data_IF_903215248497
#
_entry.id   IF_903215248497
#
_cell.length_a   1.000
_cell.length_b   1.000
_cell.length_c   1.000
_cell.angle_alpha   90.00
_cell.angle_beta   90.00
_cell.angle_gamma   90.00
#
_symmetry.space_group_name_H-M   'P 1'
#
loop_
_entity.id
_entity.type
_entity.pdbx_description
1 polymer ?
#
# COMPACT_ATOMS: atom_id res chain seq x y z
N UNK A 1 0.23 -5.76 14.29
CA UNK A 1 -0.19 -4.51 13.76
C UNK A 1 0.11 -3.38 14.86
N UNK A 2 -0.19 -3.49 16.09
CA UNK A 2 0.23 -2.40 16.88
C UNK A 2 1.59 -1.72 16.63
N UNK A 3 3.16 -2.22 16.37
CA UNK A 3 4.09 -1.61 16.04
C UNK A 3 4.37 -0.72 14.85
N UNK A 4 3.21 -0.98 13.62
CA UNK A 4 2.98 0.29 12.78
C UNK A 4 2.45 1.17 13.14
N UNK A 5 1.47 0.93 14.41
CA UNK A 5 0.19 1.71 14.88
C UNK A 5 1.51 3.00 15.79
N UNK A 6 1.83 2.16 16.60
CA UNK A 6 2.78 3.05 17.69
C UNK A 6 3.81 3.31 16.64
N UNK A 7 4.36 3.37 15.98
CA UNK A 7 5.66 3.97 15.29
C UNK A 7 4.98 5.14 14.34
N UNK A 8 3.73 4.81 13.41
CA UNK A 8 2.57 6.19 13.18
C UNK A 8 2.34 6.96 14.10
N UNK A 9 2.08 7.03 15.39
CA UNK A 9 2.11 7.70 16.53
C UNK A 9 3.08 8.45 16.66
N UNK A 10 3.93 7.93 16.86
CA UNK A 10 5.56 8.75 17.25
C UNK A 10 6.07 9.49 15.88
N UNK A 11 5.35 9.37 15.04
CA UNK A 11 5.20 10.22 13.54
C UNK A 11 4.07 11.18 13.32
N UNK A 12 3.63 11.58 14.19
CA UNK A 12 2.18 11.91 14.65
C UNK A 12 0.98 12.27 13.58
N UNK A 13 1.39 10.23 13.37
CA UNK A 13 0.21 9.61 12.20
C UNK A 13 -0.86 9.11 13.20
N UNK A 14 -2.33 9.24 13.24
CA UNK A 14 -2.81 8.17 13.24
C UNK A 14 -3.33 7.31 12.03
N UNK A 15 -3.12 6.10 12.49
CA UNK A 15 -3.85 5.05 11.29
C UNK A 15 -5.09 4.13 11.88
N UNK A 16 -6.37 4.42 10.59
CA UNK A 16 -7.06 3.57 10.85
C UNK A 16 -7.67 2.59 9.87
N UNK A 17 -7.64 1.54 10.26
CA UNK A 17 -8.44 0.36 9.27
C UNK A 17 -9.97 0.11 9.30
N UNK A 18 -10.52 0.34 8.43
CA UNK A 18 -11.66 -0.28 8.66
C UNK A 18 -12.55 -0.90 7.48
N UNK A 19 -13.51 -1.97 7.48
CA UNK A 19 -13.50 -3.29 6.17
C UNK A 19 -15.10 -3.28 6.89
N UNK A 20 -15.15 -3.69 5.29
CA UNK A 20 -16.75 -4.11 4.70
C UNK A 20 -16.87 -5.05 3.99
N UNK A 21 -17.26 -6.09 4.60
CA UNK A 21 -17.07 -7.25 3.73
C UNK A 21 -15.03 -7.63 2.96
N UNK A 22 -15.63 -7.66 1.49
CA UNK A 22 -13.63 -8.35 1.67
C UNK A 22 -13.46 -7.02 1.38
N UNK A 23 -13.97 -5.46 1.50
CA UNK A 23 -13.12 -4.29 1.31
C UNK A 23 -12.88 -3.60 2.63
N UNK A 24 -11.74 -2.65 2.55
CA UNK A 24 -11.43 -2.30 3.56
C UNK A 24 -11.01 -0.56 2.75
N UNK A 25 -10.78 -0.12 4.25
CA UNK A 25 -10.14 1.10 4.15
C UNK A 25 -9.13 1.50 4.90
N UNK A 26 -7.93 1.98 4.78
CA UNK A 26 -6.94 2.91 5.65
C UNK A 26 -7.16 4.18 5.10
N UNK A 27 -7.44 4.81 6.60
CA UNK A 27 -7.57 6.57 6.58
C UNK A 27 -6.28 7.11 7.98
N UNK A 28 -5.02 7.95 7.33
CA UNK A 28 -4.04 8.80 8.02
C UNK A 28 -4.61 10.05 8.65
N UNK A 29 -4.39 10.10 9.64
CA UNK A 29 -4.89 11.57 9.98
C UNK A 29 -3.51 11.68 10.91
N UNK A 30 -3.50 13.20 10.69
CA UNK A 30 -2.70 14.07 11.79
C UNK A 30 -2.86 14.21 12.96
N UNK A 31 -2.02 13.69 13.95
CA UNK A 31 -2.95 13.63 15.56
C UNK A 31 -2.76 15.37 16.01
N UNK A 32 -2.37 16.27 15.26
CA UNK A 32 -2.17 17.46 15.60
C UNK A 32 -3.39 18.42 15.49
N UNK A 33 -3.28 17.83 13.73
CA UNK A 33 -4.62 18.95 13.54
C UNK A 33 -6.08 18.21 12.91
N UNK A 34 -5.96 16.56 13.33
CA UNK A 34 -6.95 15.66 13.34
C UNK A 34 -7.55 15.68 11.78
N UNK A 35 -7.05 15.96 10.97
CA UNK A 35 -7.16 16.57 9.08
C UNK A 35 -6.57 14.78 8.68
N UNK A 36 -7.98 14.15 8.04
CA UNK A 36 -7.26 13.48 6.95
C UNK A 36 -5.75 14.15 5.71
N UNK A 37 -4.91 13.36 6.23
CA UNK A 37 -3.90 13.44 5.12
C UNK A 37 -3.41 12.57 3.96
N UNK A 38 -3.99 11.20 4.54
CA UNK A 38 -3.98 10.09 3.21
C UNK A 38 -5.59 9.09 3.42
N UNK A 39 -5.40 8.52 2.22
CA UNK A 39 -6.29 7.55 2.27
C UNK A 39 -5.72 6.23 1.28
N UNK A 40 -6.14 5.04 1.74
CA UNK A 40 -6.27 3.82 0.62
C UNK A 40 -6.92 2.91 1.02
N UNK A 41 -7.59 2.35 -0.27
CA UNK A 41 -8.40 1.08 -0.26
C UNK A 41 -7.85 0.12 -0.89
N UNK A 42 -9.37 -0.77 -0.77
CA UNK A 42 -8.58 -2.45 -1.60
C UNK A 42 -9.76 -2.72 -0.93
N UNK A 43 -9.31 -4.49 -1.44
CA UNK A 43 -9.79 -5.72 -1.01
C UNK A 43 -9.48 -7.04 -1.66
N UNK A 44 -9.62 -7.75 -0.21
CA UNK A 44 -9.61 -9.19 -0.42
C UNK A 44 -9.91 -9.80 -1.41
N UNK A 45 -9.67 -10.38 -2.46
CA UNK A 45 -10.34 -11.68 -3.39
C UNK A 45 -10.15 -12.62 -3.45
N UNK A 46 -11.34 -13.46 -3.74
CA UNK A 46 -11.06 -15.12 -3.36
C UNK A 46 -10.72 -15.94 -4.62
N UNK A 47 -9.66 -16.71 -4.96
CA UNK A 47 -9.62 -17.13 -6.21
C UNK A 47 -9.19 -18.71 -6.02
N UNK A 48 -9.26 -19.62 -7.00
CA UNK A 48 -9.12 -20.85 -7.12
C UNK A 48 -7.24 -20.95 -6.52
N UNK A 49 -6.58 -20.18 -6.89
CA UNK A 49 -4.76 -20.60 -5.90
C UNK A 49 -5.31 -19.48 -4.32
N UNK A 50 -6.05 -19.50 -3.69
CA UNK A 50 -6.05 -18.41 -2.64
C UNK A 50 -6.65 -17.18 -2.43
N UNK A 51 -6.35 -16.12 -1.92
CA UNK A 51 -7.05 -15.26 -1.36
C UNK A 51 -5.32 -14.27 -2.01
N UNK A 52 -5.94 -13.08 -1.93
CA UNK A 52 -5.03 -11.85 -2.76
C UNK A 52 -5.24 -10.64 -2.67
N UNK A 53 -4.50 -9.82 -2.14
CA UNK A 53 -4.83 -8.54 -1.01
C UNK A 53 -4.75 -7.56 -2.52
N UNK A 54 -6.21 -7.13 -2.68
CA UNK A 54 -5.71 -6.27 -4.34
C UNK A 54 -5.94 -4.56 -3.55
N UNK A 55 -4.81 -3.98 -3.88
CA UNK A 55 -4.46 -2.71 -3.55
C UNK A 55 -5.21 -1.89 -4.70
N UNK A 56 -6.14 -1.32 -4.57
CA UNK A 56 -7.34 -0.51 -5.77
C UNK A 56 -6.61 0.98 -5.52
N UNK A 57 -6.40 1.64 -4.86
CA UNK A 57 -5.95 3.29 -4.58
C UNK A 57 -5.14 3.79 -3.59
N UNK A 58 -4.54 4.84 -3.53
CA UNK A 58 -3.53 5.49 -2.44
C UNK A 58 -4.07 7.17 -3.12
N UNK A 59 -4.57 7.57 -1.43
CA UNK A 59 -4.74 9.23 -2.35
C UNK A 59 -4.14 10.11 -0.82
N UNK A 60 -2.86 10.91 -1.07
CA UNK A 60 -2.13 11.59 -0.39
C UNK A 60 -2.87 13.19 -0.72
N UNK A 61 -2.95 14.01 0.36
CA UNK A 61 -3.65 15.36 0.41
C UNK A 61 -2.04 16.28 0.36
N UNK A 62 -2.06 17.62 -0.09
CA UNK A 62 -1.20 18.60 0.22
C UNK A 62 -0.57 18.44 1.30
N UNK A 63 -0.87 18.62 2.71
CA UNK A 63 -0.82 18.54 3.97
C UNK A 63 -0.13 17.58 4.43
N UNK A 64 -0.21 17.00 3.87
CA UNK A 64 1.26 15.53 3.67
C UNK A 64 2.35 15.96 3.00
N UNK A 65 2.37 17.09 2.19
CA UNK A 65 3.68 17.76 1.78
C UNK A 65 4.19 18.14 2.71
N UNK A 66 3.83 19.25 3.72
CA UNK A 66 4.36 20.04 4.84
C UNK A 66 5.05 19.17 5.75
N UNK A 67 4.64 17.91 6.17
CA UNK A 67 5.44 16.99 6.80
C UNK A 67 7.07 16.97 6.91
N UNK A 68 7.62 17.01 7.21
CA UNK A 68 9.08 17.02 7.27
C UNK A 68 9.54 15.57 6.31
N UNK A 69 8.22 14.13 6.61
CA UNK A 69 8.35 13.29 5.64
C UNK A 69 8.40 13.55 4.14
N UNK A 70 8.32 12.66 3.69
CA UNK A 70 8.45 12.45 2.41
C UNK A 70 7.53 11.74 1.94
N UNK A 71 6.59 12.01 1.15
CA UNK A 71 5.66 11.38 0.83
C UNK A 71 5.02 9.77 0.62
N UNK A 72 6.80 9.51 0.18
CA UNK A 72 6.94 7.89 0.38
C UNK A 72 7.02 7.80 1.76
N UNK A 73 7.09 7.72 2.33
CA UNK A 73 7.10 7.72 4.26
C UNK A 73 5.70 7.58 4.57
N UNK A 74 4.72 8.55 4.15
CA UNK A 74 3.39 8.42 4.41
C UNK A 74 2.82 7.14 4.00
N UNK A 75 3.02 7.03 2.64
CA UNK A 75 2.66 5.79 1.73
C UNK A 75 2.87 4.74 2.21
N UNK A 76 4.25 4.61 3.13
CA UNK A 76 4.80 3.50 3.68
C UNK A 76 4.14 3.09 4.41
N UNK A 77 3.97 3.68 5.55
CA UNK A 77 2.85 3.42 6.77
C UNK A 77 1.32 3.11 6.53
N UNK A 78 0.72 3.71 5.74
CA UNK A 78 -0.48 3.30 5.36
C UNK A 78 -0.12 1.93 4.17
N UNK A 79 0.52 1.74 3.73
CA UNK A 79 1.51 0.32 2.57
C UNK A 79 1.33 -0.67 3.83
N UNK A 80 1.91 -0.50 4.47
CA UNK A 80 1.99 -1.13 5.87
C UNK A 80 0.75 -1.93 6.28
N UNK A 81 -0.16 -0.95 6.45
CA UNK A 81 -1.29 -1.20 7.27
C UNK A 81 -2.01 -2.62 6.62
N UNK A 82 -2.15 -1.95 5.41
CA UNK A 82 -2.52 -3.00 4.32
C UNK A 82 -2.13 -4.11 3.85
N UNK A 83 -0.46 -4.21 3.62
CA UNK A 83 -0.18 -5.64 3.75
C UNK A 83 -0.39 -6.50 5.34
N UNK A 84 -0.20 -5.55 6.60
CA UNK A 84 -0.35 -6.63 7.42
C UNK A 84 -1.64 -6.78 7.60
N UNK A 85 -2.70 -6.45 6.82
CA UNK A 85 -4.15 -6.81 7.03
C UNK A 85 -4.40 -7.88 5.92
N UNK A 86 -3.64 -7.81 4.70
CA UNK A 86 -3.60 -8.75 3.70
C UNK A 86 -3.11 -10.43 4.25
N UNK A 87 -2.02 -10.13 4.95
CA UNK A 87 -1.32 -11.09 5.77
C UNK A 87 -1.98 -11.57 6.57
N UNK A 88 -2.97 -11.08 8.08
CA UNK A 88 -4.13 -11.53 8.71
C UNK A 88 -4.85 -12.02 7.91
N UNK A 89 -5.64 -11.73 6.88
CA UNK A 89 -6.48 -12.51 6.03
C UNK A 89 -6.40 -13.64 5.62
N UNK A 90 -4.82 -14.05 5.31
CA UNK A 90 -4.31 -15.21 4.53
C UNK A 90 -4.13 -14.84 3.55
N UNK A 91 -3.79 -13.66 2.72
CA UNK A 91 -3.09 -13.81 1.06
C UNK A 91 -2.05 -13.44 1.42
N UNK A 92 -1.60 -14.45 0.11
CA UNK A 92 0.23 -15.02 -0.40
C UNK A 92 0.38 -13.71 -0.86
N UNK A 93 -0.57 -12.95 -2.28
CA UNK A 93 0.05 -11.58 -3.07
C UNK A 93 -0.82 -10.50 -2.59
N UNK A 94 0.11 -9.75 -3.08
CA UNK A 94 -0.43 -8.52 -2.90
C UNK A 94 -0.29 -7.47 -4.42
N UNK A 95 -0.93 -7.12 -4.89
CA UNK A 95 -1.73 -6.73 -6.22
C UNK A 95 -2.01 -5.42 -6.30
N UNK A 96 -1.24 -4.65 -7.17
CA UNK A 96 -1.47 -3.10 -7.45
C UNK A 96 -1.65 -2.92 -9.13
N UNK A 97 -1.64 -1.73 -9.60
CA UNK A 97 -1.58 -1.14 -11.02
C UNK A 97 -0.75 0.16 -10.91
N UNK A 98 0.03 0.45 -11.19
CA UNK A 98 0.98 1.94 -11.21
C UNK A 98 0.35 2.23 -12.53
N UNK A 99 -1.02 2.96 -12.36
CA UNK A 99 -1.35 3.67 -13.70
C UNK A 99 -0.64 4.75 -13.78
N UNK A 100 -0.80 4.71 -15.72
CA UNK A 100 0.08 5.48 -16.20
C UNK A 100 -1.34 6.63 -17.07
N UNK A 101 -1.14 7.72 -16.04
CA UNK A 101 -1.46 9.18 -16.13
C UNK A 101 -0.27 9.95 -17.04
N UNK A 102 0.81 9.93 -16.84
CA UNK A 102 1.74 10.07 -17.61
C UNK A 102 2.80 9.62 -17.80
N UNK A 103 3.72 9.36 -18.89
CA UNK A 103 4.83 8.50 -18.42
C UNK A 103 6.29 8.89 -17.79
N UNK A 104 6.34 10.21 -17.15
CA UNK A 104 7.35 10.53 -16.53
C UNK A 104 6.48 10.11 -14.57
N UNK A 105 5.18 10.27 -14.63
CA UNK A 105 4.66 9.77 -13.37
C UNK A 105 4.62 7.87 -13.25
N UNK A 106 4.40 7.62 -14.15
CA UNK A 106 4.14 6.40 -14.41
C UNK A 106 5.75 5.64 -13.79
N UNK A 107 6.60 6.03 -14.68
CA UNK A 107 8.58 5.33 -14.28
C UNK A 107 8.45 5.65 -13.13
N UNK A 108 7.82 6.70 -12.08
CA UNK A 108 8.51 7.12 -10.80
C UNK A 108 7.49 6.04 -10.53
N UNK A 109 6.43 5.66 -10.23
CA UNK A 109 5.67 5.07 -9.55
C UNK A 109 6.14 3.24 -9.68
N UNK A 110 6.24 2.87 -10.78
CA UNK A 110 7.06 1.81 -10.77
C UNK A 110 8.25 1.36 -10.35
N UNK A 111 9.49 2.49 -10.18
CA UNK A 111 10.27 2.98 -9.53
C UNK A 111 9.84 2.47 -8.28
N UNK A 112 9.07 3.57 -7.56
CA UNK A 112 8.67 3.60 -6.34
C UNK A 112 8.60 2.06 -5.62
N UNK A 113 7.34 1.21 -6.76
CA UNK A 113 6.68 -0.08 -6.28
C UNK A 113 8.06 -0.89 -6.61
N UNK A 114 9.13 -0.76 -6.95
CA UNK A 114 10.20 -1.75 -7.25
C UNK A 114 10.82 -1.99 -6.30
N UNK A 115 11.33 -0.77 -5.92
CA UNK A 115 11.92 -0.28 -4.54
C UNK A 115 11.48 -0.89 -3.49
N UNK A 116 10.26 -0.68 -3.08
CA UNK A 116 9.53 -1.12 -1.78
C UNK A 116 9.18 -2.70 -1.66
N UNK A 117 9.43 -3.69 -2.59
CA UNK A 117 9.31 -5.22 -3.08
C UNK A 117 8.34 -5.64 -4.08
N UNK A 118 7.96 -4.61 -5.09
CA UNK A 118 6.83 -5.22 -6.36
C UNK A 118 7.58 -5.82 -7.13
N UNK A 119 6.83 -6.58 -7.96
CA UNK A 119 7.68 -6.76 -9.57
C UNK A 119 6.80 -6.40 -10.19
N UNK A 120 7.15 -5.97 -11.71
CA UNK A 120 6.11 -5.44 -12.84
C UNK A 120 6.00 -7.00 -13.37
N UNK A 121 4.83 -7.54 -13.73
CA UNK A 121 4.25 -8.48 -14.30
C UNK A 121 4.22 -8.44 -15.47
N UNK A 122 3.22 -7.27 -16.32
CA UNK A 122 2.87 -6.51 -17.54
C UNK A 122 2.33 -5.81 -17.68
N UNK A 123 1.95 -4.97 -18.74
CA UNK A 123 1.37 -4.06 -19.07
C UNK A 123 -0.07 -4.06 -19.20
N UNK A 124 -0.80 -3.38 -18.45
CA UNK A 124 -2.43 -3.59 -19.04
C UNK A 124 -2.13 -2.02 -20.24
N UNK A 125 -2.53 -3.12 -21.27
CA UNK A 125 -2.62 -1.80 -22.16
C UNK A 125 -3.64 -1.37 -23.38
N UNK A 126 -4.75 -2.03 -22.56
CA UNK A 126 -6.20 -2.43 -23.25
C UNK A 126 -6.57 -2.73 -24.38
N UNK A 127 -5.09 -3.27 -24.80
CA UNK A 127 -5.42 -3.61 -26.19
C UNK A 127 -5.41 -5.36 -26.49
N UNK A 128 -5.45 -5.54 -25.15
CA UNK A 128 -6.03 -7.41 -25.06
C UNK A 128 -7.49 -7.87 -24.50
N UNK A 129 -7.86 -8.85 -24.48
CA UNK A 129 -9.13 -9.12 -23.96
C UNK A 129 -8.70 -9.39 -22.87
N UNK A 130 -7.21 -10.04 -22.12
CA UNK A 130 -6.94 -9.98 -20.80
C UNK A 130 -7.15 -8.85 -19.98
N UNK A 131 -6.72 -7.83 -20.51
CA UNK A 131 -6.56 -6.39 -19.68
C UNK A 131 -7.85 -5.61 -19.70
N UNK A 132 -9.33 -5.85 -20.32
CA UNK A 132 -10.10 -5.32 -20.08
C UNK A 132 -10.60 -5.79 -18.70
N UNK A 133 -10.82 -7.03 -18.08
CA UNK A 133 -11.21 -7.28 -16.73
C UNK A 133 -10.11 -6.40 -15.90
N UNK A 134 -8.75 -6.14 -15.63
CA UNK A 134 -7.64 -5.23 -15.26
C UNK A 134 -8.38 -3.84 -15.27
N UNK A 135 -8.44 -3.26 -16.18
CA UNK A 135 -9.06 -1.60 -16.36
C UNK A 135 -10.44 -1.92 -16.06
N UNK A 136 -11.06 -2.49 -16.02
CA UNK A 136 -12.79 -2.43 -15.16
C UNK A 136 -12.39 -2.26 -13.69
N UNK A 137 -11.28 -3.82 -13.27
CA UNK A 137 -11.06 -3.56 -11.45
C UNK A 137 -10.11 -1.73 -11.34
N UNK A 138 -9.32 -1.49 -12.05
CA UNK A 138 -8.61 -0.70 -11.50
C UNK A 138 -9.22 0.95 -12.25
N UNK A 139 -9.46 0.87 -13.40
CA UNK A 139 -9.97 2.06 -14.19
C UNK A 139 -9.05 2.65 -14.88
N UNK A 140 -8.04 2.06 -15.70
CA UNK A 140 -7.00 2.74 -16.10
C UNK A 140 -5.82 1.81 -17.15
N UNK A 141 -4.95 2.26 -17.81
CA UNK A 141 -4.21 1.78 -17.86
C UNK A 141 -2.47 1.82 -17.26
N UNK A 142 -1.78 0.70 -17.57
CA UNK A 142 -0.72 1.15 -16.40
C UNK A 142 0.34 -0.04 -16.57
N UNK A 143 1.27 -0.31 -14.98
CA UNK A 143 1.59 -2.05 -14.89
C UNK A 143 1.27 -2.63 -13.94
N UNK A 144 1.37 -3.66 -13.89
CA UNK A 144 0.45 -4.84 -13.38
C UNK A 144 1.84 -5.00 -12.47
N UNK A 145 1.37 -4.81 -11.15
CA UNK A 145 2.71 -4.89 -10.22
C UNK A 145 1.59 -5.83 -9.07
N UNK A 146 3.20 -7.21 -9.38
CA UNK A 146 2.49 -8.08 -7.29
C UNK A 146 3.91 -8.44 -7.08
N UNK A 147 3.57 -9.15 -5.44
CA UNK A 147 4.74 -8.88 -4.33
C UNK A 147 3.81 -10.27 -3.64
N UNK A 148 4.95 -11.50 -3.23
CA UNK A 148 4.78 -12.32 -1.52
C UNK A 148 4.25 -11.07 -0.50
N UNK A 149 3.26 -11.00 0.33
CA UNK A 149 3.09 -10.44 1.05
C UNK A 149 3.96 -10.91 2.44
N UNK A 150 4.37 -12.29 2.13
CA UNK A 150 5.64 -12.41 3.90
C UNK A 150 6.96 -11.74 3.18
N UNK A 151 7.20 -11.51 1.77
CA UNK A 151 8.21 -10.74 1.39
C UNK A 151 8.07 -8.87 1.78
N UNK A 152 7.29 -8.76 1.71
CA UNK A 152 6.68 -7.62 2.11
C UNK A 152 6.88 -6.91 3.44
N UNK A 153 6.36 -8.10 4.17
CA UNK A 153 6.62 -7.70 5.74
C UNK A 153 7.64 -7.65 6.32
N UNK A 154 8.14 -8.75 5.86
CA UNK A 154 10.00 -8.72 6.15
C UNK A 154 10.88 -7.56 5.55
N UNK A 155 10.29 -7.45 4.22
CA UNK A 155 11.26 -6.21 3.85
C UNK A 155 10.89 -4.63 4.95
N UNK A 156 9.72 -4.61 5.26
CA UNK A 156 9.52 -3.10 5.35
C UNK A 156 8.93 -3.16 7.20
N UNK A 157 8.71 -4.39 7.92
CA UNK A 157 9.24 -4.14 9.16
C UNK A 157 10.59 -3.65 9.94
N UNK A 158 11.74 -4.18 8.88
CA UNK A 158 12.89 -3.66 9.64
C UNK A 158 12.95 -1.24 9.73
N UNK A 159 11.62 -1.34 9.04
CA UNK A 159 11.50 0.25 9.21
C UNK A 159 10.35 0.77 9.91
N UNK A 160 9.98 -0.22 10.87
CA UNK A 160 8.52 0.36 11.86
C UNK A 160 9.17 -0.48 13.31
N UNK A 161 10.55 -0.68 13.53
CA UNK A 161 11.32 -1.74 14.55
C UNK A 161 11.65 -0.48 15.40
N UNK A 162 11.03 0.09 16.64
CA UNK A 162 11.35 1.48 17.70
C UNK A 162 12.96 0.79 17.75
N UNK A 163 13.68 1.88 17.90
CA UNK A 163 15.11 1.73 18.77
C UNK A 163 15.69 0.75 20.17
N UNK A 164 14.35 0.94 20.59
CA UNK A 164 14.57 0.29 22.31
C UNK A 164 14.79 -1.27 22.06
N UNK A 165 14.96 -1.97 20.83
CA UNK A 165 15.29 -3.36 21.02
C UNK A 165 16.68 -3.47 20.76
N UNK A 166 17.73 -2.82 21.24
CA UNK A 166 19.11 -3.89 22.17
C UNK A 166 18.40 -4.48 23.29
N UNK A 167 19.13 -6.01 22.93
CA UNK A 167 19.67 -6.66 24.13
C UNK A 167 20.62 -5.74 25.14
N UNK A 168 20.47 -5.50 26.50
CA UNK A 168 21.21 -4.91 27.16
C UNK A 168 21.81 -6.33 27.61
N UNK A 169 23.29 -6.91 26.89
CA UNK A 169 23.76 -7.73 27.58
C UNK A 169 24.88 -6.64 28.61
#
# INVERSE_FOLDING_TARGET
>A
MAEIVAAGESQNLSLRLQTLGPFFRITAKSLETEREIGKAEGLVRVWLGGKILHLDSIRLNRESLGMEKSIFGLGLFIGAVAIRYGYDCGCKTAELLAINDSDLYHSKLVRFYTRIGFKSMYEVSGSKLKDIGDMVVWGGIGTRMDAPIESLLLKWCTRFKSPSSHPQN
#
